data_IF_945504520246
#
_entry.id   IF_945504520246
#
_cell.length_a   1.000
_cell.length_b   1.000
_cell.length_c   1.000
_cell.angle_alpha   90.00
_cell.angle_beta   90.00
_cell.angle_gamma   90.00
#
_symmetry.space_group_name_H-M   'P 1'
#
loop_
_entity.id
_entity.type
_entity.pdbx_description
1 polymer ?
#
# COMPACT_ATOMS: atom_id res chain seq x y z
N UNK A 1 9.65 -2.39 6.95
CA UNK A 1 8.34 -1.88 6.34
C UNK A 1 7.08 -2.74 6.31
N UNK A 2 5.85 -2.04 6.55
CA UNK A 2 4.65 -2.43 6.30
C UNK A 2 3.81 -2.25 4.89
N UNK A 3 4.88 -1.87 3.98
CA UNK A 3 4.33 -1.16 2.84
C UNK A 3 5.16 -2.81 1.72
N UNK A 4 4.60 -3.12 0.81
CA UNK A 4 5.41 -4.14 -0.04
C UNK A 4 5.11 -3.66 -1.29
N UNK A 5 6.23 -4.71 -2.14
CA UNK A 5 5.66 -4.11 -3.66
C UNK A 5 4.68 -5.72 -3.94
N UNK A 6 3.74 -5.10 -4.95
CA UNK A 6 2.92 -6.23 -5.10
C UNK A 6 3.10 -5.56 -7.24
N UNK A 7 1.87 -6.86 -7.46
CA UNK A 7 1.73 -6.77 -8.93
C UNK A 7 0.77 -7.65 -9.38
N UNK A 8 -0.41 -7.17 -10.14
CA UNK A 8 -1.47 -7.70 -10.62
C UNK A 8 -2.01 -6.69 -11.70
N UNK A 9 -2.61 -8.01 -12.78
CA UNK A 9 -2.55 -7.69 -14.40
C UNK A 9 -1.54 -6.83 -14.76
N UNK A 10 -0.32 -7.36 -14.66
CA UNK A 10 0.73 -7.54 -15.03
C UNK A 10 1.19 -6.03 -15.00
N UNK A 11 0.98 -5.10 -13.99
CA UNK A 11 1.25 -3.82 -13.12
C UNK A 11 1.70 -3.87 -12.09
N UNK A 12 2.64 -2.99 -11.84
CA UNK A 12 3.39 -3.11 -10.74
C UNK A 12 2.05 -2.22 -9.46
N UNK A 13 2.44 -2.70 -7.97
CA UNK A 13 1.46 -1.41 -7.00
C UNK A 13 2.14 -1.99 -5.77
N UNK A 14 1.28 -1.39 -4.80
CA UNK A 14 1.95 -1.56 -3.38
C UNK A 14 0.89 -1.92 -2.49
N UNK A 15 0.99 -2.72 -1.82
CA UNK A 15 0.16 -2.99 -0.36
C UNK A 15 0.29 -2.82 0.84
N UNK A 16 -0.30 -2.65 1.58
CA UNK A 16 -0.16 -2.78 3.22
C UNK A 16 -0.42 -4.10 4.07
N UNK A 17 1.19 -4.61 4.30
CA UNK A 17 1.16 -6.02 4.59
C UNK A 17 0.90 -7.12 3.92
N UNK A 18 0.77 -8.49 3.89
CA UNK A 18 0.72 -9.79 3.10
C UNK A 18 -1.10 -9.44 3.14
N UNK A 19 -1.63 -8.99 4.00
CA UNK A 19 -3.17 -9.25 3.36
C UNK A 19 -3.92 -8.20 2.99
N UNK A 20 -3.17 -7.00 2.95
CA UNK A 20 -3.37 -5.64 1.95
C UNK A 20 -4.12 -5.69 0.62
N UNK A 21 -5.03 -4.78 0.07
CA UNK A 21 -5.14 -4.79 -0.99
C UNK A 21 -3.91 -4.43 -2.06
N UNK A 22 -3.96 -4.87 -3.78
CA UNK A 22 -2.64 -4.53 -4.68
C UNK A 22 -2.97 -3.31 -5.07
N UNK A 23 -2.81 -2.13 -4.73
CA UNK A 23 -2.75 -0.88 -5.10
C UNK A 23 -1.91 -0.90 -6.80
N UNK A 24 -2.42 -1.40 -8.03
CA UNK A 24 -1.64 -0.78 -8.81
C UNK A 24 -1.66 0.47 -9.47
N UNK A 25 -0.66 0.70 -10.14
CA UNK A 25 -0.18 1.94 -10.90
C UNK A 25 0.78 1.78 -12.26
N UNK A 26 0.00 2.81 -13.03
CA UNK A 26 0.83 3.16 -14.11
C UNK A 26 2.48 3.15 -14.29
N UNK A 27 2.66 2.26 -14.71
CA UNK A 27 4.51 1.86 -15.16
C UNK A 27 5.01 3.48 -16.12
N UNK A 28 6.14 3.76 -14.96
CA UNK A 28 6.78 5.15 -15.74
C UNK A 28 6.29 6.63 -15.07
N UNK A 29 5.26 6.18 -14.46
CA UNK A 29 4.56 7.22 -13.52
C UNK A 29 4.83 7.38 -11.70
N UNK A 30 6.17 8.52 -11.92
CA UNK A 30 6.17 8.57 -10.42
C UNK A 30 5.05 9.21 -9.30
N UNK A 31 3.77 9.71 -10.17
CA UNK A 31 3.24 10.60 -9.40
C UNK A 31 2.24 9.23 -9.26
N UNK A 32 1.44 8.63 -9.92
CA UNK A 32 1.02 7.20 -9.65
C UNK A 32 1.45 6.33 -8.93
N UNK A 33 2.96 6.42 -8.96
CA UNK A 33 3.36 5.49 -7.94
C UNK A 33 3.41 5.76 -6.62
N UNK A 34 3.63 7.44 -6.14
CA UNK A 34 3.72 7.43 -4.99
C UNK A 34 1.91 7.44 -4.66
N UNK A 35 0.83 7.72 -5.31
CA UNK A 35 -0.60 7.77 -5.03
C UNK A 35 -0.86 6.56 -4.63
N UNK A 36 -0.22 5.71 -5.53
CA UNK A 36 -0.55 3.81 -5.06
C UNK A 36 -0.15 3.40 -3.70
N UNK A 37 1.39 4.25 -3.37
CA UNK A 37 1.74 4.06 -1.98
C UNK A 37 1.09 4.74 -0.92
N UNK A 38 0.57 5.65 -0.89
CA UNK A 38 -0.25 6.16 0.24
C UNK A 38 -2.13 5.86 0.31
N UNK A 39 -2.45 5.14 -0.69
CA UNK A 39 -3.47 4.39 -0.75
C UNK A 39 -3.17 2.76 0.06
N UNK A 40 -2.34 2.72 -0.33
CA UNK A 40 -1.75 1.68 0.85
C UNK A 40 -1.54 1.68 2.11
N UNK A 41 -0.84 2.61 2.29
CA UNK A 41 -0.43 3.53 3.28
C UNK A 41 -2.03 3.14 4.25
N UNK A 42 -2.72 4.27 3.61
CA UNK A 42 -4.19 4.68 4.15
C UNK A 42 -5.25 3.46 4.78
N UNK A 43 -4.97 2.60 3.62
CA UNK A 43 -5.30 1.07 4.43
C UNK A 43 -5.04 0.30 5.15
N UNK A 44 -3.98 0.56 5.58
CA UNK A 44 -3.47 0.03 6.85
C UNK A 44 -3.74 1.27 7.84
N UNK A 45 -3.64 2.02 8.02
CA UNK A 45 -4.41 2.55 9.10
C UNK A 45 -5.56 2.10 9.45
N UNK A 46 -6.63 2.30 8.37
CA UNK A 46 -7.94 1.98 8.22
C UNK A 46 -8.33 0.42 9.16
N UNK A 47 -7.13 -0.34 8.83
CA UNK A 47 -7.46 -2.05 9.01
C UNK A 47 -6.63 -1.43 10.84
N UNK A 48 -5.78 -0.97 11.00
CA UNK A 48 -4.85 -0.41 12.38
C UNK A 48 -5.89 0.00 13.18
N UNK A 49 -6.90 0.87 12.74
CA UNK A 49 -7.66 1.48 14.13
C UNK A 49 -9.18 0.65 13.99
N UNK A 50 -9.86 -0.60 13.20
CA UNK A 50 -10.53 -1.60 13.40
C UNK A 50 -10.18 -2.30 14.40
N UNK A 51 -8.95 -2.80 14.15
CA UNK A 51 -8.42 -3.79 15.36
C UNK A 51 -7.74 -3.29 16.51
N UNK A 52 -7.75 -1.86 16.71
CA UNK A 52 -6.92 -1.49 18.38
C UNK A 52 -5.59 -1.55 17.62
N UNK A 53 -5.12 -1.49 17.03
CA UNK A 53 -3.43 -1.97 16.84
C UNK A 53 -3.12 -0.68 16.96
N UNK A 54 -1.54 -0.68 17.26
CA UNK A 54 -1.04 0.52 16.55
C UNK A 54 -0.50 0.18 15.50
N UNK A 55 -0.11 1.54 14.70
CA UNK A 55 0.31 1.61 13.44
C UNK A 55 2.04 1.35 13.49
N UNK A 56 2.79 1.03 12.94
CA UNK A 56 4.61 0.88 12.44
C UNK A 56 4.44 2.07 12.59
N UNK A 57 6.07 2.66 12.93
CA UNK A 57 6.54 4.34 11.98
C UNK A 57 6.79 4.11 10.78
N UNK A 58 6.03 4.48 9.58
CA UNK A 58 6.40 4.44 8.07
C UNK A 58 8.00 5.27 7.88
N UNK A 59 8.63 4.23 6.62
CA UNK A 59 9.94 4.58 6.91
C UNK A 59 9.75 4.72 5.36
#
# INVERSE_FOLDING_TARGET
MPIQSCSADGKPGYKFGPEGYCYTYTPGSEKARKAAKQKAYLQGVAIAKNSGEELPDEE
#
